data_IF_463452099991
#
_entry.id   IF_463452099991
#
_cell.length_a   1.000
_cell.length_b   1.000
_cell.length_c   1.000
_cell.angle_alpha   90.00
_cell.angle_beta   90.00
_cell.angle_gamma   90.00
#
_symmetry.space_group_name_H-M   'P 1'
#
loop_
_entity.id
_entity.type
_entity.pdbx_description
1 polymer ?
#
# COMPACT_ATOMS: atom_id res chain seq x y z
N UNK A 1 -32.49 -32.03 -16.66
CA UNK A 1 -32.14 -31.90 -15.54
C UNK A 1 -31.98 -29.84 -14.78
N UNK A 2 -32.75 -29.95 -14.15
CA UNK A 2 -32.82 -28.00 -13.64
C UNK A 2 -31.77 -28.42 -12.65
N UNK A 3 -30.45 -27.98 -12.67
CA UNK A 3 -29.37 -27.95 -11.51
C UNK A 3 -29.88 -26.80 -10.61
N UNK A 4 -30.66 -27.58 -9.52
CA UNK A 4 -31.00 -26.49 -8.44
C UNK A 4 -30.08 -25.63 -7.86
N UNK A 5 -30.16 -24.35 -7.92
CA UNK A 5 -29.16 -22.73 -7.33
C UNK A 5 -30.16 -23.38 -6.29
N UNK A 6 -29.22 -23.53 -5.44
CA UNK A 6 -29.49 -22.82 -4.09
C UNK A 6 -29.51 -21.36 -3.97
N UNK A 7 -30.60 -20.52 -3.90
CA UNK A 7 -30.67 -19.11 -4.24
C UNK A 7 -29.85 -19.10 -2.69
N UNK A 8 -29.18 -17.70 -3.39
CA UNK A 8 -28.18 -17.28 -2.12
C UNK A 8 -29.43 -16.45 -1.51
N UNK A 9 -29.57 -16.84 -0.18
CA UNK A 9 -30.53 -15.54 0.99
C UNK A 9 -30.28 -13.83 0.69
N UNK A 10 -30.95 -13.41 -0.05
CA UNK A 10 -30.57 -11.96 -0.27
C UNK A 10 -30.15 -11.10 1.61
N UNK A 11 -28.46 -11.14 1.24
CA UNK A 11 -27.76 -10.50 2.29
C UNK A 11 -28.16 -8.66 2.52
N UNK A 12 -28.80 -8.11 3.19
CA UNK A 12 -28.86 -6.86 3.44
C UNK A 12 -28.08 -6.41 4.07
N UNK A 13 -26.96 -5.52 3.67
CA UNK A 13 -25.87 -4.60 4.40
C UNK A 13 -26.74 -3.32 4.70
N UNK A 14 -26.30 -3.27 6.29
CA UNK A 14 -27.38 -1.83 6.64
C UNK A 14 -26.37 -0.68 6.52
N UNK A 15 -26.60 0.74 6.59
CA UNK A 15 -25.84 1.73 6.15
C UNK A 15 -24.74 1.74 6.76
N UNK A 16 -23.11 2.09 6.44
CA UNK A 16 -22.41 2.62 7.13
C UNK A 16 -22.23 3.54 8.04
N UNK A 17 -22.75 3.84 9.11
CA UNK A 17 -22.63 4.91 9.52
C UNK A 17 -21.18 5.48 10.03
N UNK A 18 -20.78 6.63 9.35
CA UNK A 18 -19.96 6.52 10.18
C UNK A 18 -19.11 7.53 11.45
N UNK A 19 -18.95 6.60 12.35
CA UNK A 19 -18.48 7.32 14.11
C UNK A 19 -17.94 8.50 14.17
N UNK A 20 -18.57 9.59 14.15
CA UNK A 20 -17.95 10.89 14.69
C UNK A 20 -16.87 10.86 15.54
N UNK A 21 -15.91 11.83 15.52
CA UNK A 21 -14.35 12.14 15.81
C UNK A 21 -14.91 11.86 17.44
N UNK A 22 -15.79 13.10 18.03
CA UNK A 22 -16.16 13.49 19.35
C UNK A 22 -16.76 12.13 19.34
N UNK A 23 -17.54 11.36 19.39
CA UNK A 23 -17.80 9.85 19.76
C UNK A 23 -16.61 9.39 20.17
N UNK A 24 -16.24 9.02 19.52
CA UNK A 24 -14.45 7.91 19.44
C UNK A 24 -13.82 8.37 20.45
N UNK A 25 -13.66 9.93 20.89
CA UNK A 25 -12.22 10.30 21.39
C UNK A 25 -13.19 9.77 23.03
N UNK A 26 -14.47 10.44 23.04
CA UNK A 26 -15.22 10.23 23.91
C UNK A 26 -15.22 8.89 24.91
N UNK A 27 -15.19 7.61 23.49
CA UNK A 27 -15.35 6.06 23.87
C UNK A 27 -14.13 5.78 24.64
N UNK A 28 -12.93 6.21 24.05
CA UNK A 28 -11.34 5.96 23.87
C UNK A 28 -11.22 6.79 25.36
N UNK A 29 -11.19 7.87 25.81
CA UNK A 29 -11.02 8.52 27.12
C UNK A 29 -11.86 7.53 28.38
N UNK A 30 -13.33 7.23 28.23
CA UNK A 30 -14.18 6.66 29.32
C UNK A 30 -13.13 4.95 29.24
N UNK A 31 -12.28 4.34 27.89
CA UNK A 31 -11.92 3.35 27.87
C UNK A 31 -10.48 3.58 28.08
N UNK A 32 -10.05 4.23 28.63
CA UNK A 32 -8.60 4.38 29.32
C UNK A 32 -8.28 4.95 30.82
N UNK A 33 -9.35 5.90 30.97
CA UNK A 33 -9.60 5.61 32.47
C UNK A 33 -10.21 4.70 33.38
N UNK A 34 -10.51 3.53 32.64
CA UNK A 34 -11.36 2.29 33.18
C UNK A 34 -12.66 2.69 34.01
N UNK A 35 -13.33 4.38 33.88
CA UNK A 35 -14.33 4.57 34.55
C UNK A 35 -15.64 4.17 33.78
N UNK A 36 -16.82 3.36 34.29
CA UNK A 36 -18.06 3.45 33.29
C UNK A 36 -19.44 3.54 34.24
N UNK A 37 -19.33 4.21 35.57
CA UNK A 37 -20.13 3.95 36.32
C UNK A 37 -21.11 4.69 36.27
N UNK A 38 -21.18 5.81 35.58
CA UNK A 38 -22.14 6.79 35.13
C UNK A 38 -22.91 6.49 33.43
N UNK A 39 -22.25 5.58 33.29
CA UNK A 39 -22.72 4.69 31.96
C UNK A 39 -23.86 3.70 32.07
N UNK A 40 -25.48 4.28 31.29
CA UNK A 40 -26.70 3.13 31.73
C UNK A 40 -26.15 1.94 30.82
N UNK A 41 -25.09 0.88 31.27
CA UNK A 41 -25.23 0.20 30.72
C UNK A 41 -25.30 -1.21 31.96
N UNK A 42 -25.81 -2.20 31.86
CA UNK A 42 -25.68 -3.54 32.53
C UNK A 42 -24.34 -4.53 33.53
N UNK A 43 -24.46 -4.90 34.65
CA UNK A 43 -23.39 -5.49 35.37
C UNK A 43 -22.26 -6.21 34.23
N UNK A 44 -22.68 -7.14 33.65
CA UNK A 44 -22.36 -8.20 32.27
C UNK A 44 -21.71 -7.57 31.47
N UNK A 45 -22.18 -6.27 31.00
CA UNK A 45 -21.42 -5.35 29.64
C UNK A 45 -19.91 -4.45 30.87
N UNK A 46 -20.90 -4.06 31.76
CA UNK A 46 -19.48 -3.24 32.63
C UNK A 46 -18.14 -4.97 33.21
N UNK A 47 -18.37 -6.13 33.12
CA UNK A 47 -17.33 -6.96 33.44
C UNK A 47 -16.64 -7.15 32.03
N UNK A 48 -17.42 -6.99 31.04
CA UNK A 48 -16.81 -7.17 29.88
C UNK A 48 -15.75 -6.19 29.49
N UNK A 49 -16.05 -4.55 29.68
CA UNK A 49 -15.03 -3.11 29.63
C UNK A 49 -14.35 -3.21 30.47
N UNK A 50 -14.37 -3.83 31.23
CA UNK A 50 -13.40 -3.89 32.46
C UNK A 50 -12.09 -5.14 32.64
N UNK A 51 -13.02 -5.87 31.61
CA UNK A 51 -11.91 -7.71 31.48
C UNK A 51 -10.68 -6.81 30.46
N UNK A 52 -11.85 -6.21 28.95
CA UNK A 52 -11.28 -5.98 27.95
C UNK A 52 -10.13 -4.44 28.68
N UNK A 53 -10.18 -3.26 29.27
CA UNK A 53 -9.28 -2.26 29.43
C UNK A 53 -7.72 -3.40 30.58
N UNK A 54 -7.98 -3.76 31.28
CA UNK A 54 -7.22 -4.93 32.04
C UNK A 54 -6.10 -5.38 30.76
N UNK A 55 -6.87 -6.54 30.05
CA UNK A 55 -6.55 -7.14 28.74
C UNK A 55 -5.05 -5.95 28.28
N UNK A 56 -5.91 -4.58 27.92
CA UNK A 56 -4.98 -3.86 27.01
C UNK A 56 -3.46 -3.36 27.99
N UNK A 57 -4.24 -3.55 29.52
CA UNK A 57 -3.12 -2.49 30.04
C UNK A 57 -1.57 -3.96 30.53
N UNK A 58 -1.89 -4.93 30.68
CA UNK A 58 -1.55 -6.00 30.99
C UNK A 58 -0.49 -6.57 29.24
N UNK A 59 -1.36 -6.38 28.26
CA UNK A 59 -0.06 -6.27 27.04
C UNK A 59 0.57 -5.69 26.20
N UNK A 60 0.20 -4.55 26.80
CA UNK A 60 0.90 -3.00 25.79
C UNK A 60 0.34 -1.68 26.56
N UNK A 61 -0.19 -0.77 25.38
CA UNK A 61 0.06 0.42 26.02
C UNK A 61 -0.91 1.06 25.56
N UNK A 62 -2.45 1.56 26.99
CA UNK A 62 -3.44 1.98 26.68
C UNK A 62 -3.65 3.15 25.48
N UNK A 63 -4.24 2.77 24.46
CA UNK A 63 -4.27 3.93 23.55
C UNK A 63 -5.27 4.84 23.60
N UNK A 64 -5.40 6.17 23.76
CA UNK A 64 -5.97 7.08 24.32
C UNK A 64 -6.61 8.42 23.24
N UNK A 65 -7.41 9.75 23.13
CA UNK A 65 -7.41 10.82 22.95
C UNK A 65 -5.97 11.33 22.59
N UNK A 66 -4.64 11.48 23.53
CA UNK A 66 -3.53 12.11 23.14
C UNK A 66 -2.35 11.06 23.26
N UNK A 67 -2.87 9.54 23.18
CA UNK A 67 -1.65 8.34 22.83
C UNK A 67 -1.90 7.68 21.60
N UNK A 68 -1.13 7.98 20.43
CA UNK A 68 -1.53 7.09 19.18
C UNK A 68 -0.11 5.65 19.62
N UNK A 69 -1.07 4.68 19.83
CA UNK A 69 -0.16 3.44 19.82
C UNK A 69 0.34 2.85 18.15
N UNK A 70 0.96 2.28 18.36
CA UNK A 70 2.01 1.64 17.06
C UNK A 70 2.31 0.22 17.71
N UNK A 71 1.64 -0.71 16.74
CA UNK A 71 1.72 -2.41 16.91
C UNK A 71 2.16 -2.33 15.76
N UNK A 72 3.48 -3.62 15.49
CA UNK A 72 3.74 -4.13 14.61
C UNK A 72 3.39 -6.26 14.69
N UNK A 73 2.13 -6.25 13.65
CA UNK A 73 2.22 -7.62 13.30
C UNK A 73 2.65 -8.52 12.38
N UNK A 74 4.21 -8.64 12.31
CA UNK A 74 4.72 -9.17 10.83
C UNK A 74 4.59 -8.00 9.49
N UNK A 75 3.61 -7.65 8.74
CA UNK A 75 3.71 -7.05 7.61
C UNK A 75 2.79 -6.32 7.94
N UNK A 76 1.83 -6.49 9.12
CA UNK A 76 0.95 -5.26 9.49
C UNK A 76 1.24 -4.80 10.61
N UNK A 77 1.08 -3.08 10.44
CA UNK A 77 1.31 -1.85 11.49
C UNK A 77 -0.32 -1.11 11.78
N UNK A 78 -0.51 -1.56 13.11
CA UNK A 78 -1.71 -1.37 13.75
C UNK A 78 -1.81 0.48 13.98
N UNK A 79 -2.36 1.52 14.03
CA UNK A 79 -2.16 2.35 14.79
C UNK A 79 -3.19 2.30 15.40
N UNK A 80 -3.33 2.60 16.55
CA UNK A 80 -4.62 2.36 17.58
C UNK A 80 -4.69 4.36 17.80
N UNK A 81 -6.19 4.69 17.42
CA UNK A 81 -6.24 6.00 16.99
C UNK A 81 -7.73 6.02 17.22
N UNK A 82 -8.32 6.91 18.23
CA UNK A 82 -9.95 7.49 18.06
C UNK A 82 -10.20 8.60 17.23
N UNK A 83 -9.75 8.59 16.01
CA UNK A 83 -9.93 9.36 15.18
C UNK A 83 -11.51 9.36 14.83
N UNK A 84 -12.01 8.65 14.76
CA UNK A 84 -13.87 8.24 13.74
C UNK A 84 -13.16 8.07 12.89
N UNK A 85 -14.36 7.27 11.89
CA UNK A 85 -14.30 7.22 10.82
C UNK A 85 -14.02 7.67 9.77
N UNK A 86 -13.85 9.36 9.63
CA UNK A 86 -13.33 9.65 8.51
C UNK A 86 -11.76 10.54 8.68
N UNK A 87 -11.11 10.52 10.05
CA UNK A 87 -10.15 11.35 10.07
C UNK A 87 -9.15 9.47 10.51
N UNK A 88 -9.67 8.45 10.80
CA UNK A 88 -8.81 7.55 10.37
C UNK A 88 -8.81 6.46 9.21
N UNK A 89 -9.66 7.22 8.28
CA UNK A 89 -10.07 6.99 6.94
C UNK A 89 -8.82 8.24 6.21
N UNK A 90 -8.74 8.64 6.54
CA UNK A 90 -8.00 10.18 6.04
C UNK A 90 -6.54 9.85 5.98
N UNK A 91 -5.75 9.74 7.34
CA UNK A 91 -4.63 9.15 7.89
C UNK A 91 -4.13 7.92 7.14
N UNK A 92 -5.20 6.76 7.69
CA UNK A 92 -4.68 5.47 6.68
C UNK A 92 -4.32 5.87 4.66
N UNK A 93 -5.51 6.92 4.39
CA UNK A 93 -4.96 6.64 3.33
C UNK A 93 -3.63 7.90 2.67
N UNK A 94 -3.76 8.71 3.69
CA UNK A 94 -2.12 9.22 3.72
C UNK A 94 -0.78 8.26 3.53
N UNK A 95 -1.06 8.16 4.99
CA UNK A 95 0.25 6.46 5.56
C UNK A 95 0.31 5.77 4.17
N UNK A 96 -0.78 5.57 3.47
CA UNK A 96 -0.58 4.26 2.32
C UNK A 96 0.37 4.97 1.37
N UNK A 97 -0.52 5.64 0.94
CA UNK A 97 0.27 6.92 -0.30
C UNK A 97 1.88 7.33 -0.35
N UNK A 98 2.12 7.58 1.32
CA UNK A 98 3.39 8.05 1.35
C UNK A 98 4.37 6.78 1.62
N UNK A 99 3.81 5.50 1.96
CA UNK A 99 4.22 3.86 2.31
C UNK A 99 4.98 3.83 0.48
N UNK A 100 3.66 4.18 0.35
CA UNK A 100 3.73 3.32 -1.53
C UNK A 100 4.75 4.38 -2.38
N UNK A 101 4.70 5.67 -2.24
CA UNK A 101 5.32 6.37 -2.78
C UNK A 101 7.56 6.28 -2.32
N UNK A 102 7.09 5.94 -0.98
CA UNK A 102 8.97 6.04 -1.09
C UNK A 102 9.33 4.24 -0.98
N UNK A 103 8.78 3.47 -0.83
CA UNK A 103 8.72 1.90 -1.67
C UNK A 103 8.79 1.36 -2.31
N UNK A 104 8.00 2.53 -3.52
CA UNK A 104 7.46 1.92 -5.00
C UNK A 104 6.58 0.46 -4.90
N UNK A 105 6.08 0.01 -3.93
CA UNK A 105 4.64 -0.72 -4.00
C UNK A 105 3.73 -0.11 -3.52
N UNK A 106 2.50 -1.08 -3.91
CA UNK A 106 1.09 -0.07 -3.65
C UNK A 106 1.23 -1.24 -1.67
N UNK A 107 0.48 -0.19 -1.05
CA UNK A 107 0.03 -0.21 0.26
C UNK A 107 -1.27 -0.27 0.58
N UNK A 108 -1.69 -1.51 0.98
CA UNK A 108 -3.04 -1.50 1.45
C UNK A 108 -3.28 -0.90 2.99
N UNK A 109 -4.57 -0.33 3.05
CA UNK A 109 -5.23 -0.16 4.42
C UNK A 109 -6.35 -0.40 4.53
N UNK A 110 -6.87 -0.36 5.92
CA UNK A 110 -8.37 -0.66 6.55
C UNK A 110 -8.16 0.04 7.96
N UNK A 111 -9.66 0.56 7.90
CA UNK A 111 -9.44 1.12 9.15
C UNK A 111 -11.03 1.42 9.79
N UNK A 112 -10.99 1.08 11.25
CA UNK A 112 -12.59 1.50 11.98
C UNK A 112 -12.24 2.42 12.78
N UNK A 113 -13.16 3.20 13.57
CA UNK A 113 -13.22 4.53 14.32
C UNK A 113 -11.89 4.56 15.17
N UNK A 114 -11.45 3.34 15.35
CA UNK A 114 -10.58 3.63 16.87
C UNK A 114 -9.12 3.56 16.04
N UNK A 115 -9.05 2.45 15.19
CA UNK A 115 -7.43 1.70 14.54
C UNK A 115 -7.64 2.21 13.13
N UNK A 116 -5.94 2.06 12.39
CA UNK A 116 -5.79 2.34 11.13
C UNK A 116 -4.66 1.07 10.89
N UNK A 117 -5.10 0.17 10.47
CA UNK A 117 -4.19 -1.32 9.61
C UNK A 117 -3.76 -0.96 8.13
N UNK A 118 -2.61 -0.89 8.10
CA UNK A 118 -1.76 -0.66 7.46
C UNK A 118 -1.01 -2.12 6.71
N UNK A 119 -1.10 -2.51 5.99
CA UNK A 119 -0.76 -3.39 5.39
C UNK A 119 0.32 -2.83 4.59
N UNK A 120 1.68 -3.00 5.12
CA UNK A 120 2.93 -3.16 4.43
C UNK A 120 4.18 -4.01 3.71
N UNK A 121 4.62 -3.91 2.88
CA UNK A 121 6.08 -5.11 2.74
C UNK A 121 7.31 -5.47 4.39
N UNK A 122 7.42 -6.27 3.80
CA UNK A 122 8.12 -6.75 5.41
C UNK A 122 9.51 -5.78 5.26
N UNK A 123 10.02 -5.15 4.63
CA UNK A 123 11.22 -3.96 4.89
C UNK A 123 10.42 -2.62 5.14
N UNK A 124 9.10 -2.62 5.30
CA UNK A 124 8.75 -1.30 6.12
C UNK A 124 9.07 -1.90 7.80
N UNK A 125 9.84 -0.55 8.40
CA UNK A 125 10.21 -0.55 9.68
C UNK A 125 8.70 0.19 10.29
N UNK A 126 9.10 0.20 11.89
CA UNK A 126 8.34 0.57 12.99
C UNK A 126 9.16 2.27 12.42
N UNK A 127 10.56 2.43 12.34
CA UNK A 127 11.02 3.34 11.95
C UNK A 127 10.64 4.48 10.98
N UNK A 128 10.20 3.63 9.63
CA UNK A 128 9.53 4.39 8.60
C UNK A 128 8.44 4.27 8.86
N UNK A 129 7.68 4.42 10.04
CA UNK A 129 6.07 4.57 10.25
C UNK A 129 6.08 5.48 10.96
N UNK A 130 7.15 5.95 11.94
CA UNK A 130 6.96 6.92 12.93
C UNK A 130 7.84 8.28 12.18
N UNK A 131 9.05 8.09 11.42
CA UNK A 131 9.48 9.11 10.15
C UNK A 131 8.16 9.59 9.49
N UNK A 132 7.18 9.04 8.77
CA UNK A 132 6.08 9.31 8.51
C UNK A 132 4.90 10.28 9.08
N UNK A 133 4.86 9.85 10.55
CA UNK A 133 3.37 10.31 11.01
C UNK A 133 4.67 11.73 12.08
N UNK A 134 6.06 11.98 12.15
CA UNK A 134 6.18 12.99 12.63
C UNK A 134 7.35 13.82 11.33
N UNK A 135 6.64 13.20 10.07
CA UNK A 135 7.41 14.05 9.15
C UNK A 135 6.01 14.40 7.84
N UNK A 136 5.10 14.69 8.60
CA UNK A 136 3.98 15.50 8.02
C UNK A 136 4.09 16.67 7.92
N UNK A 137 4.01 16.96 6.22
CA UNK A 137 4.26 18.64 6.19
C UNK A 137 3.35 18.97 5.79
N UNK A 138 3.25 20.25 5.51
CA UNK A 138 2.42 21.63 5.13
C UNK A 138 1.99 21.12 3.66
N UNK A 139 0.46 20.76 3.15
CA UNK A 139 0.33 21.22 2.34
C UNK A 139 -0.66 19.97 2.24
N UNK A 140 -1.34 19.14 3.21
CA UNK A 140 -2.42 18.13 3.51
C UNK A 140 -3.44 18.83 2.27
N UNK A 141 -3.59 19.17 1.63
CA UNK A 141 -5.15 19.38 0.32
C UNK A 141 -4.27 18.79 -0.65
N UNK A 142 -3.08 19.19 -1.03
CA UNK A 142 -2.61 18.66 -2.09
C UNK A 142 -1.76 17.10 -2.02
N UNK A 143 -1.82 16.95 -1.03
CA UNK A 143 -1.58 15.03 -0.47
C UNK A 143 -2.85 14.34 -0.67
N UNK A 144 -3.81 15.06 -0.66
CA UNK A 144 -4.80 14.08 -0.38
C UNK A 144 -5.38 14.48 -1.56
N UNK A 145 -5.70 14.92 -2.37
CA UNK A 145 -5.86 15.23 -3.70
C UNK A 145 -4.76 14.16 -5.03
N UNK A 146 -3.54 14.15 -4.21
CA UNK A 146 -3.22 13.01 -4.82
C UNK A 146 -3.08 11.64 -4.47
N UNK A 147 -3.35 11.30 -3.27
CA UNK A 147 -3.85 10.01 -2.77
C UNK A 147 -5.05 9.44 -3.16
N UNK A 148 -6.30 10.15 -3.16
CA UNK A 148 -7.67 10.02 -4.10
C UNK A 148 -7.44 9.91 -5.11
N UNK A 149 -7.00 10.14 -6.22
CA UNK A 149 -6.75 10.44 -7.47
C UNK A 149 -7.05 9.04 -8.29
N UNK A 150 -6.49 7.67 -7.70
CA UNK A 150 -6.85 6.95 -8.64
C UNK A 150 -7.20 5.71 -6.96
N UNK A 151 -7.44 6.35 -6.27
CA UNK A 151 -8.08 5.44 -5.56
C UNK A 151 -9.79 4.73 -5.71
N UNK A 152 -10.32 3.64 -5.68
CA UNK A 152 -11.45 2.78 -5.76
C UNK A 152 -12.76 3.71 -5.77
N UNK A 153 -12.86 4.18 -4.39
CA UNK A 153 -13.64 4.76 -3.87
C UNK A 153 -14.16 6.52 -4.57
N UNK A 154 -12.56 7.00 -5.51
CA UNK A 154 -13.31 8.32 -6.30
C UNK A 154 -13.60 7.84 -7.49
N UNK A 155 -13.28 6.42 -7.60
CA UNK A 155 -13.86 5.95 -8.95
C UNK A 155 -15.18 5.31 -8.96
N UNK A 156 -15.44 5.64 -8.01
CA UNK A 156 -16.69 4.77 -7.59
C UNK A 156 -17.88 6.42 -7.23
N UNK A 157 -17.63 7.13 -6.46
CA UNK A 157 -17.74 8.64 -6.83
C UNK A 157 -18.23 9.01 -7.80
N UNK A 158 -16.61 8.94 -9.11
CA UNK A 158 -17.09 9.57 -9.82
C UNK A 158 -18.46 9.06 -11.20
N UNK A 159 -18.25 7.63 -11.12
CA UNK A 159 -19.32 7.05 -11.49
C UNK A 159 -20.51 7.91 -11.54
N UNK A 160 -20.87 7.83 -9.64
CA UNK A 160 -21.87 8.16 -9.09
C UNK A 160 -22.44 9.60 -9.66
N UNK A 161 -21.26 10.16 -9.58
CA UNK A 161 -21.72 11.94 -10.33
C UNK A 161 -21.87 11.92 -11.78
N UNK A 162 -21.17 11.02 -12.55
CA UNK A 162 -21.63 11.03 -13.81
C UNK A 162 -22.85 10.51 -14.12
N UNK A 163 -23.26 9.52 -13.38
CA UNK A 163 -25.13 9.07 -13.49
C UNK A 163 -25.97 10.02 -13.35
N UNK A 164 -25.52 10.67 -12.34
CA UNK A 164 -26.46 11.58 -11.61
C UNK A 164 -26.41 12.92 -12.47
N UNK A 165 -25.61 13.45 -12.87
CA UNK A 165 -25.47 14.39 -14.05
C UNK A 165 -25.94 14.14 -15.48
N UNK A 166 -26.08 12.98 -15.67
CA UNK A 166 -26.64 12.44 -17.15
C UNK A 166 -25.80 12.07 -18.53
N UNK A 167 -24.13 12.26 -17.86
CA UNK A 167 -23.04 11.81 -18.52
C UNK A 167 -22.78 10.69 -18.67
N UNK A 168 -23.28 9.42 -18.39
CA UNK A 168 -23.58 8.27 -17.92
C UNK A 168 -24.94 7.47 -18.09
N UNK A 169 -25.23 7.08 -18.93
CA UNK A 169 -26.70 6.27 -18.66
C UNK A 169 -26.56 5.90 -16.83
N UNK A 170 -27.98 5.50 -16.37
CA UNK A 170 -27.77 5.01 -15.29
C UNK A 170 -27.64 2.78 -15.61
N UNK A 171 -28.17 2.43 -16.21
CA UNK A 171 -27.78 1.16 -17.28
C UNK A 171 -26.76 1.39 -17.64
N UNK A 172 -25.47 1.83 -17.79
CA UNK A 172 -24.62 1.83 -18.67
C UNK A 172 -23.67 0.37 -18.28
N UNK A 173 -23.16 -0.72 -18.96
CA UNK A 173 -22.17 -1.38 -18.12
C UNK A 173 -20.77 -0.95 -18.57
N UNK A 174 -20.50 -0.33 -17.35
CA UNK A 174 -19.18 0.86 -17.25
C UNK A 174 -18.15 -0.66 -17.07
N UNK A 175 -18.02 -1.46 -16.87
CA UNK A 175 -17.47 -2.78 -17.28
C UNK A 175 -16.55 -2.81 -18.33
N UNK A 176 -17.34 -2.96 -19.32
CA UNK A 176 -17.07 -2.75 -20.82
C UNK A 176 -15.61 -1.68 -21.50
N UNK A 177 -16.25 -0.41 -20.33
CA UNK A 177 -15.24 0.50 -21.20
C UNK A 177 -13.64 0.46 -20.49
N UNK A 178 -13.80 0.33 -19.18
CA UNK A 178 -12.64 0.23 -18.13
C UNK A 178 -12.65 1.37 -17.50
N UNK A 179 -12.56 1.15 -16.27
CA UNK A 179 -12.69 2.77 -15.13
C UNK A 179 -11.59 3.48 -14.93
N UNK A 180 -10.34 2.86 -15.99
CA UNK A 180 -9.27 4.08 -16.21
C UNK A 180 -9.45 5.35 -17.09
N UNK A 181 -10.34 4.40 -18.12
CA UNK A 181 -10.30 5.23 -19.41
C UNK A 181 -11.76 6.45 -18.69
N UNK A 182 -12.19 6.30 -18.28
CA UNK A 182 -13.42 6.84 -17.68
C UNK A 182 -13.12 8.41 -16.82
N UNK A 183 -11.96 7.66 -15.72
CA UNK A 183 -10.58 8.81 -15.25
C UNK A 183 -10.70 9.87 -16.24
N UNK A 184 -9.88 8.97 -17.40
CA UNK A 184 -9.03 9.73 -18.23
C UNK A 184 -10.14 10.70 -19.22
N UNK A 185 -11.19 10.55 -19.71
CA UNK A 185 -12.08 11.30 -20.49
C UNK A 185 -12.41 12.38 -19.44
N UNK A 186 -12.98 12.48 -18.08
CA UNK A 186 -13.39 13.26 -17.15
C UNK A 186 -12.24 13.99 -16.38
N UNK A 187 -11.13 13.73 -16.31
CA UNK A 187 -10.24 14.38 -15.27
C UNK A 187 -9.94 15.67 -15.86
N UNK A 188 -10.32 16.61 -16.62
CA UNK A 188 -10.17 17.65 -16.51
C UNK A 188 -11.69 18.90 -17.15
N UNK A 189 -12.50 18.05 -16.28
CA UNK A 189 -13.96 18.37 -16.92
C UNK A 189 -14.20 18.64 -15.20
N UNK A 190 -15.63 19.61 -14.89
CA UNK A 190 -16.42 20.42 -13.80
C UNK A 190 -16.82 19.02 -12.84
N UNK A 191 -17.39 17.64 -13.88
CA UNK A 191 -17.65 16.50 -13.26
C UNK A 191 -16.53 15.79 -12.28
N UNK A 192 -15.35 15.82 -12.69
CA UNK A 192 -14.52 15.10 -11.71
C UNK A 192 -13.95 16.01 -10.63
N UNK A 193 -14.00 17.29 -10.77
CA UNK A 193 -13.80 18.49 -9.55
C UNK A 193 -14.93 18.23 -8.84
N UNK A 194 -16.43 17.98 -8.93
CA UNK A 194 -17.20 18.32 -7.88
C UNK A 194 -17.33 16.41 -7.73
N UNK A 195 -16.53 15.40 -8.19
CA UNK A 195 -16.69 14.10 -7.69
C UNK A 195 -15.42 14.66 -6.51
N UNK A 196 -14.16 14.67 -6.91
CA UNK A 196 -13.26 14.88 -6.12
C UNK A 196 -13.30 16.02 -4.47
N UNK A 197 -14.61 17.10 -4.88
CA UNK A 197 -14.78 17.73 -3.64
C UNK A 197 -15.85 16.87 -2.67
N UNK A 198 -16.81 16.56 -3.95
CA UNK A 198 -17.65 15.38 -2.82
C UNK A 198 -17.45 14.05 -2.13
N UNK A 199 -15.89 13.66 -2.45
CA UNK A 199 -15.43 12.68 -1.75
C UNK A 199 -14.24 13.32 -0.81
N UNK A 200 -13.81 14.27 -0.75
CA UNK A 200 -13.60 15.15 0.46
C UNK A 200 -14.14 14.83 1.35
N UNK A 201 -15.36 16.11 0.81
CA UNK A 201 -16.17 16.18 1.75
C UNK A 201 -17.15 15.24 2.45
N UNK A 202 -17.24 14.30 1.87
CA UNK A 202 -17.98 13.13 2.78
C UNK A 202 -17.38 12.36 3.13
N UNK A 203 -16.53 11.76 2.94
CA UNK A 203 -15.47 10.77 2.86
C UNK A 203 -14.30 11.03 4.21
N UNK A 204 -13.44 12.19 3.65
CA UNK A 204 -12.24 12.40 4.56
C UNK A 204 -12.48 13.52 5.77
N UNK A 205 -11.35 14.10 6.12
CA UNK A 205 -11.79 14.85 7.47
C UNK A 205 -9.99 15.82 7.13
N UNK A 206 -10.10 16.87 5.89
CA UNK A 206 -9.06 17.56 5.94
C UNK A 206 -8.43 18.33 7.52
N UNK A 207 -9.93 18.94 7.81
CA UNK A 207 -9.32 20.23 8.89
C UNK A 207 -8.60 18.92 10.24
N UNK A 208 -9.12 18.11 9.99
CA UNK A 208 -9.20 16.92 11.47
C UNK A 208 -7.38 16.34 11.11
N UNK A 209 -7.29 16.10 9.97
CA UNK A 209 -6.27 15.75 9.52
C UNK A 209 -4.83 16.96 9.57
N UNK A 210 -5.01 18.41 9.86
CA UNK A 210 -4.16 19.15 9.68
C UNK A 210 -4.31 19.01 11.49
N UNK A 211 -5.27 19.28 12.22
CA UNK A 211 -5.33 19.07 13.38
C UNK A 211 -4.19 18.12 14.21
N UNK A 212 -4.47 17.15 13.46
CA UNK A 212 -3.91 15.74 14.16
C UNK A 212 -2.71 15.80 14.08
N UNK A 213 -2.10 16.47 12.62
CA UNK A 213 -0.53 16.36 12.31
C UNK A 213 -0.25 17.52 13.21
N UNK A 214 -0.62 18.96 13.65
CA UNK A 214 -0.13 20.22 14.29
C UNK A 214 -0.03 19.54 16.27
N UNK A 215 -1.33 18.62 16.69
CA UNK A 215 -1.12 17.94 17.75
C UNK A 215 0.47 16.86 17.78
N UNK A 216 0.39 16.03 16.94
CA UNK A 216 1.76 15.54 16.80
C UNK A 216 3.01 16.01 17.12
N UNK A 217 3.13 17.09 16.09
CA UNK A 217 4.15 18.34 16.12
C UNK A 217 4.55 19.07 17.24
N UNK A 218 3.40 19.14 17.95
CA UNK A 218 3.25 19.93 19.29
C UNK A 218 3.55 19.66 20.59
N UNK A 219 3.84 17.68 20.28
CA UNK A 219 3.77 16.70 21.64
C UNK A 219 2.08 16.48 22.32
N UNK A 220 1.17 17.41 22.20
CA UNK A 220 -0.26 17.15 22.21
C UNK A 220 -0.70 15.68 22.24
N UNK A 221 -0.34 14.99 20.95
CA UNK A 221 -0.21 13.60 20.79
C UNK A 221 0.76 13.06 20.57
N UNK A 222 0.99 11.90 22.01
CA UNK A 222 2.29 10.93 22.07
C UNK A 222 2.27 9.86 21.37
N UNK A 223 3.00 9.52 20.08
CA UNK A 223 3.03 8.45 19.42
C UNK A 223 3.75 7.47 20.33
N UNK A 224 3.41 6.38 20.62
CA UNK A 224 4.58 5.27 21.41
C UNK A 224 4.50 4.42 19.95
N UNK A 225 5.16 3.34 20.66
CA UNK A 225 5.49 1.39 20.36
C UNK A 225 4.85 1.11 21.38
N UNK A 226 3.95 0.31 20.97
CA UNK A 226 3.38 -1.06 21.82
C UNK A 226 3.76 -2.18 21.27
N UNK A 227 4.07 -3.01 22.23
CA UNK A 227 4.08 -4.74 21.99
C UNK A 227 2.71 -4.95 21.21
N UNK A 228 2.78 -5.78 20.70
CA UNK A 228 1.46 -6.88 19.91
C UNK A 228 0.64 -7.45 21.11
N UNK A 229 -0.98 -6.79 20.94
CA UNK A 229 -1.94 -6.43 21.50
C UNK A 229 -3.23 -7.61 21.45
N UNK A 230 -3.73 -7.77 21.89
CA UNK A 230 -5.09 -9.20 21.39
C UNK A 230 -5.88 -7.67 20.76
N UNK A 231 -6.02 -7.07 21.46
CA UNK A 231 -6.91 -5.95 21.15
C UNK A 231 -6.73 -5.08 19.64
N UNK A 232 -5.18 -4.98 19.38
CA UNK A 232 -4.53 -4.68 18.41
C UNK A 232 -5.32 -5.45 17.17
N UNK A 233 -4.98 -6.59 17.02
CA UNK A 233 -5.53 -7.84 16.21
C UNK A 233 -7.22 -7.78 16.11
N UNK A 234 -7.73 -7.93 17.22
CA UNK A 234 -9.32 -8.17 17.38
C UNK A 234 -10.00 -8.20 16.22
N UNK A 235 -10.90 -8.85 15.65
CA UNK A 235 -12.10 -8.35 14.73
C UNK A 235 -11.35 -8.16 12.97
N UNK A 236 -9.90 -8.64 12.75
CA UNK A 236 -9.22 -8.38 11.88
C UNK A 236 -9.64 -9.55 11.15
N UNK A 237 -10.42 -9.41 10.01
CA UNK A 237 -10.61 -10.61 9.19
C UNK A 237 -9.54 -11.60 8.91
N UNK A 238 -9.48 -13.10 8.85
CA UNK A 238 -9.03 -13.77 8.59
C UNK A 238 -8.31 -13.40 6.69
N UNK A 239 -9.82 -13.09 6.17
CA UNK A 239 -9.17 -12.48 4.24
C UNK A 239 -8.95 -11.49 4.18
N UNK A 240 -7.44 -11.79 4.56
CA UNK A 240 -6.86 -10.41 3.89
C UNK A 240 -6.79 -9.85 2.76
N UNK A 241 -7.76 -10.43 1.72
CA UNK A 241 -8.16 -10.30 0.33
C UNK A 241 -8.44 -8.53 0.26
N UNK A 242 -9.40 -8.16 1.25
CA UNK A 242 -9.79 -6.54 1.07
C UNK A 242 -8.49 -5.30 1.24
N UNK A 243 -7.48 -5.98 1.96
CA UNK A 243 -6.37 -5.11 1.69
C UNK A 243 -4.93 -5.18 -0.04
N UNK A 244 -5.97 -6.05 -0.41
CA UNK A 244 -5.07 -5.90 -1.65
C UNK A 244 -5.42 -5.06 -2.36
N UNK A 245 -4.65 -3.89 -2.60
CA UNK A 245 -4.95 -2.90 -3.29
C UNK A 245 -5.19 -2.79 -5.28
N UNK A 246 -6.20 -2.79 -5.55
CA UNK A 246 -6.48 -2.45 -7.12
C UNK A 246 -5.24 -2.07 -8.25
N UNK A 247 -5.28 -2.89 -8.97
CA UNK A 247 -3.60 -2.66 -9.68
C UNK A 247 -2.97 -1.63 -9.60
N UNK A 248 -1.87 -1.46 -9.95
CA UNK A 248 -0.71 -0.76 -9.56
C UNK A 248 -1.37 0.81 -10.32
N UNK A 249 -1.13 2.04 -9.29
CA UNK A 249 -1.27 3.50 -9.96
C UNK A 249 -0.18 4.23 -10.92
N UNK A 250 -0.64 4.48 -11.81
CA UNK A 250 0.94 5.68 -12.60
C UNK A 250 1.47 6.18 -11.95
N UNK A 251 1.35 6.87 -10.58
CA UNK A 251 2.48 7.29 -9.90
C UNK A 251 3.41 6.02 -8.86
N UNK A 252 3.29 5.24 -8.83
CA UNK A 252 3.86 4.13 -7.88
C UNK A 252 4.75 3.56 -9.18
N UNK A 253 4.09 3.46 -10.61
CA UNK A 253 4.62 3.04 -11.49
C UNK A 253 5.99 3.72 -11.84
N UNK A 254 5.86 5.23 -12.08
CA UNK A 254 6.62 6.16 -12.09
C UNK A 254 7.60 5.71 -11.03
N UNK A 255 7.09 6.02 -9.71
CA UNK A 255 7.98 6.03 -8.76
C UNK A 255 9.23 4.61 -8.85
N UNK A 256 8.80 3.44 -8.96
CA UNK A 256 9.46 2.41 -9.04
C UNK A 256 10.26 2.02 -10.39
N UNK A 257 9.48 2.87 -11.63
CA UNK A 257 10.47 2.97 -12.66
C UNK A 257 11.81 3.93 -12.65
N UNK A 258 11.69 4.84 -11.13
CA UNK A 258 12.60 5.56 -11.18
C UNK A 258 13.74 4.79 -10.39
N UNK A 259 13.03 4.39 -9.46
CA UNK A 259 14.15 3.44 -8.46
C UNK A 259 14.73 2.03 -9.26
N UNK A 260 14.37 1.65 -9.82
CA UNK A 260 14.64 0.74 -11.56
C UNK A 260 15.99 1.40 -11.79
N UNK A 261 15.83 2.50 -12.39
CA UNK A 261 16.68 2.95 -13.27
C UNK A 261 18.14 3.47 -12.36
N UNK A 262 18.16 4.04 -11.01
CA UNK A 262 18.62 3.99 -10.34
C UNK A 262 19.88 3.07 -9.48
N UNK A 263 18.98 1.98 -9.83
CA UNK A 263 19.86 0.62 -9.32
C UNK A 263 21.17 0.07 -9.80
N UNK A 264 21.85 -0.10 -9.06
CA UNK A 264 22.90 -0.69 -9.81
C UNK A 264 23.00 -2.23 -10.09
N UNK A 265 23.28 -2.45 -10.96
CA UNK A 265 23.76 -3.89 -11.33
C UNK A 265 25.44 -4.50 -11.26
N UNK A 266 25.54 -5.70 -10.81
CA UNK A 266 26.61 -6.13 -10.98
C UNK A 266 26.17 -6.56 -12.73
N UNK A 267 27.55 -6.46 -13.77
CA UNK A 267 27.56 -7.30 -15.17
C UNK A 267 29.21 -7.95 -14.67
N UNK A 268 28.72 -9.24 -14.83
CA UNK A 268 29.82 -10.42 -15.15
C UNK A 268 29.92 -11.11 -17.06
N UNK A 269 31.12 -10.30 -17.18
CA UNK A 269 31.17 -11.46 -18.67
C UNK A 269 31.53 -12.90 -18.55
N UNK A 270 30.91 -13.55 -19.21
CA UNK A 270 30.81 -15.11 -18.71
C UNK A 270 32.19 -15.74 -19.78
N UNK A 271 32.70 -14.81 -20.75
CA UNK A 271 34.52 -15.06 -21.21
C UNK A 271 35.57 -14.77 -20.49
N UNK A 272 35.30 -13.86 -19.98
CA UNK A 272 36.25 -13.38 -19.63
C UNK A 272 36.58 -12.91 -17.92
N UNK A 273 35.46 -13.57 -17.65
CA UNK A 273 34.90 -13.15 -16.13
C UNK A 273 35.43 -11.24 -15.76
N UNK A 274 35.28 -10.46 -16.89
CA UNK A 274 35.46 -8.94 -15.95
C UNK A 274 34.33 -8.87 -15.39
N UNK A 275 34.01 -8.25 -14.17
CA UNK A 275 32.95 -7.88 -13.35
C UNK A 275 33.15 -6.41 -13.36
N UNK A 276 31.58 -5.54 -13.06
CA UNK A 276 31.62 -3.93 -12.88
C UNK A 276 30.19 -3.89 -12.47
N UNK A 277 30.00 -3.01 -12.05
CA UNK A 277 29.15 -2.06 -11.42
C UNK A 277 28.62 -1.17 -12.28
N UNK A 278 26.89 -1.33 -13.01
CA UNK A 278 26.39 0.03 -13.99
C UNK A 278 24.91 0.01 -12.77
N UNK A 279 24.29 1.31 -13.30
CA UNK A 279 23.27 1.60 -13.09
C UNK A 279 22.52 1.24 -14.13
N UNK A 280 21.09 1.06 -14.24
CA UNK A 280 20.03 0.50 -14.96
C UNK A 280 20.05 1.39 -16.16
N UNK A 281 19.83 2.82 -15.59
CA UNK A 281 20.05 4.40 -16.66
C UNK A 281 21.31 4.00 -17.81
N UNK A 282 22.32 3.38 -17.19
CA UNK A 282 23.30 3.57 -17.92
C UNK A 282 23.18 2.45 -18.95
N UNK A 283 22.96 1.22 -17.93
CA UNK A 283 22.92 0.27 -19.33
C UNK A 283 21.87 0.18 -20.01
N UNK A 284 20.73 1.31 -20.28
CA UNK A 284 19.83 1.58 -21.03
C UNK A 284 20.19 2.01 -22.47
N UNK A 285 21.57 2.79 -22.03
CA UNK A 285 21.77 4.20 -23.17
C UNK A 285 22.85 3.00 -23.82
N UNK A 286 23.52 1.80 -23.62
CA UNK A 286 24.48 1.74 -24.40
C UNK A 286 24.55 0.01 -24.30
N UNK A 287 25.11 -0.47 -25.53
CA UNK A 287 24.86 -1.89 -25.82
C UNK A 287 26.04 -2.66 -24.61
N UNK A 288 25.49 -3.79 -24.45
CA UNK A 288 25.84 -4.73 -22.93
C UNK A 288 26.93 -5.54 -23.90
N UNK A 289 27.91 -5.26 -23.99
CA UNK A 289 29.48 -5.61 -24.55
C UNK A 289 30.52 -5.43 -23.66
N UNK A 290 31.14 -6.27 -23.31
CA UNK A 290 32.54 -6.53 -22.52
C UNK A 290 33.26 -5.73 -22.91
N UNK A 291 34.18 -4.67 -22.58
CA UNK A 291 35.05 -3.47 -22.35
C UNK A 291 36.12 -4.08 -22.98
N UNK A 292 36.92 -5.63 -22.40
CA UNK A 292 37.75 -6.36 -22.00
C UNK A 292 38.21 -7.32 -23.39
N UNK A 293 36.88 -8.12 -23.59
CA UNK A 293 37.26 -9.40 -24.44
C UNK A 293 36.20 -8.64 -25.70
N UNK A 294 35.04 -7.92 -25.84
CA UNK A 294 34.14 -7.52 -26.58
C UNK A 294 33.20 -8.69 -26.64
N UNK A 295 33.08 -9.23 -25.59
CA UNK A 295 31.92 -10.66 -25.56
C UNK A 295 30.67 -9.65 -25.35
N UNK A 296 29.34 -10.45 -26.05
CA UNK A 296 28.12 -9.91 -25.64
C UNK A 296 27.46 -10.85 -24.88
N UNK A 297 28.12 -11.85 -23.93
CA UNK A 297 27.98 -12.59 -22.69
C UNK A 297 27.93 -12.57 -21.69
N UNK A 298 27.41 -10.91 -20.79
CA UNK A 298 26.98 -10.16 -20.13
C UNK A 298 26.17 -10.53 -18.91
N UNK A 299 26.02 -11.28 -17.78
CA UNK A 299 25.23 -11.61 -16.73
C UNK A 299 25.19 -10.89 -16.10
N UNK A 300 23.71 -10.40 -15.71
CA UNK A 300 23.22 -9.11 -14.95
C UNK A 300 22.88 -10.26 -13.73
N UNK A 301 23.51 -9.01 -13.04
CA UNK A 301 22.94 -9.69 -11.25
C UNK A 301 22.77 -8.37 -10.48
N UNK A 302 21.37 -8.81 -9.43
CA UNK A 302 21.07 -7.75 -8.00
C UNK A 302 22.21 -7.64 -7.24
N UNK A 303 22.64 -6.39 -6.60
CA UNK A 303 23.51 -6.59 -5.35
C UNK A 303 23.29 -7.35 -4.37
N UNK A 304 21.60 -7.53 -4.09
CA UNK A 304 21.38 -9.18 -3.51
C UNK A 304 21.84 -10.10 -3.38
N UNK A 305 22.43 -10.52 -4.41
CA UNK A 305 22.78 -11.74 -4.89
C UNK A 305 24.40 -11.78 -4.45
N UNK A 306 25.26 -10.65 -4.15
CA UNK A 306 26.57 -10.58 -4.17
C UNK A 306 26.89 -11.65 -3.19
N UNK A 307 26.14 -11.57 -1.95
CA UNK A 307 26.92 -13.15 -0.54
C UNK A 307 26.52 -14.28 -1.07
N UNK A 308 25.81 -14.28 -2.60
CA UNK A 308 25.43 -16.40 -2.53
C UNK A 308 26.08 -16.67 -3.68
N UNK A 309 26.35 -17.56 -3.30
CA UNK A 309 27.17 -18.47 -5.04
C UNK A 309 25.78 -18.95 -6.21
N UNK A 310 26.16 -17.89 -6.74
CA UNK A 310 25.45 -18.04 -8.53
C UNK A 310 25.88 -18.85 -8.87
N UNK A 311 25.05 -20.01 -9.31
CA UNK A 311 25.21 -21.04 -10.07
C UNK A 311 25.73 -20.64 -11.36
N UNK A 312 26.62 -21.41 -12.37
CA UNK A 312 26.56 -21.11 -13.73
C UNK A 312 25.64 -21.27 -14.51
N UNK A 313 24.38 -22.22 -14.16
CA UNK A 313 23.37 -22.06 -15.07
C UNK A 313 22.43 -20.54 -15.07
N UNK A 314 22.27 -20.25 -13.28
CA UNK A 314 21.86 -19.10 -13.49
C UNK A 314 22.47 -18.22 -14.52
N UNK A 315 23.67 -17.74 -14.13
CA UNK A 315 24.64 -16.50 -14.97
C UNK A 315 24.10 -16.78 -16.49
N UNK A 316 24.28 -18.00 -17.08
CA UNK A 316 24.19 -18.07 -18.35
C UNK A 316 23.46 -17.80 -18.39
N UNK A 317 21.27 -18.47 -17.97
CA UNK A 317 20.58 -18.07 -18.08
C UNK A 317 20.22 -16.25 -18.27
N UNK A 318 21.07 -15.14 -17.39
CA UNK A 318 20.71 -13.83 -17.11
C UNK A 318 21.38 -13.40 -18.21
N UNK A 319 22.57 -13.90 -19.07
CA UNK A 319 23.12 -13.73 -19.86
C UNK A 319 22.62 -13.59 -21.38
N UNK A 320 21.81 -14.79 -21.46
CA UNK A 320 20.96 -15.01 -22.45
C UNK A 320 20.07 -13.81 -22.30
N UNK A 321 19.07 -13.71 -20.92
CA UNK A 321 18.12 -12.87 -20.96
C UNK A 321 18.44 -11.10 -21.01
N UNK A 322 19.59 -11.22 -20.72
CA UNK A 322 20.06 -10.15 -21.50
C UNK A 322 20.47 -9.47 -23.38
N UNK A 323 20.80 -10.49 -23.37
CA UNK A 323 21.39 -10.40 -25.13
C UNK A 323 19.94 -10.26 -25.73
N UNK A 324 18.76 -11.16 -25.45
CA UNK A 324 17.82 -11.38 -26.13
C UNK A 324 16.86 -10.14 -26.10
N UNK A 325 16.58 -9.28 -24.93
CA UNK A 325 15.71 -8.11 -24.12
C UNK A 325 16.66 -7.20 -23.92
N UNK A 326 17.86 -6.56 -23.89
CA UNK A 326 18.09 -5.56 -23.75
C UNK A 326 18.21 -5.21 -22.54
N UNK A 327 18.07 -3.56 -22.81
CA UNK A 327 17.46 -3.07 -21.35
C UNK A 327 16.23 -3.61 -20.82
N UNK A 328 15.32 -3.84 -21.14
CA UNK A 328 14.00 -4.55 -20.51
C UNK A 328 14.35 -5.67 -19.59
N UNK A 329 15.66 -6.30 -19.96
CA UNK A 329 16.22 -7.31 -19.01
C UNK A 329 16.78 -6.89 -17.51
N UNK A 330 17.52 -5.35 -17.83
CA UNK A 330 18.52 -4.76 -16.82
C UNK A 330 17.07 -4.47 -16.17
N UNK A 331 16.05 -3.60 -16.54
CA UNK A 331 15.71 -3.13 -15.61
C UNK A 331 14.30 -4.24 -14.68
N UNK A 332 14.34 -5.66 -15.41
CA UNK A 332 13.18 -6.56 -14.58
C UNK A 332 14.34 -7.11 -13.66
N UNK A 333 15.89 -7.49 -14.07
CA UNK A 333 16.55 -8.32 -13.02
C UNK A 333 16.75 -6.92 -11.75
N UNK A 334 16.81 -5.50 -12.00
CA UNK A 334 16.88 -4.64 -11.25
C UNK A 334 15.70 -5.11 -9.91
N UNK A 335 14.33 -5.74 -10.39
CA UNK A 335 13.73 -5.54 -9.27
C UNK A 335 13.81 -6.35 -8.40
N UNK A 336 13.42 -6.00 -6.68
CA UNK A 336 13.86 -6.76 -5.64
C UNK A 336 13.58 -8.35 -5.73
N UNK A 337 14.16 -9.12 -5.38
CA UNK A 337 13.93 -10.95 -6.04
C UNK A 337 13.46 -11.47 -7.01
N UNK A 338 13.95 -10.45 -7.75
CA UNK A 338 13.79 -11.13 -9.27
C UNK A 338 14.63 -11.51 -10.12
N UNK A 339 14.98 -13.08 -9.75
CA UNK A 339 16.30 -13.83 -10.27
C UNK A 339 15.87 -14.33 -11.65
N UNK A 340 16.91 -14.99 -12.39
CA UNK A 340 16.63 -15.00 -14.03
C UNK A 340 15.57 -15.78 -14.20
N UNK A 341 15.11 -16.70 -13.65
CA UNK A 341 13.52 -17.34 -13.80
C UNK A 341 12.86 -16.69 -13.85
N UNK A 342 12.22 -16.16 -12.91
CA UNK A 342 11.25 -15.17 -12.58
C UNK A 342 11.49 -13.73 -13.84
N UNK A 343 12.43 -13.33 -13.82
CA UNK A 343 12.99 -12.39 -14.79
C UNK A 343 12.66 -12.68 -16.64
N UNK A 344 13.16 -14.51 -16.67
CA UNK A 344 12.09 -14.87 -18.15
C UNK A 344 10.90 -15.16 -17.93
N UNK A 345 10.31 -15.18 -17.19
CA UNK A 345 8.35 -15.19 -16.98
C UNK A 345 8.06 -13.94 -17.20
N UNK A 346 8.63 -12.61 -16.62
CA UNK A 346 7.85 -11.69 -17.14
C UNK A 346 7.93 -11.05 -18.77
N UNK A 347 9.14 -11.39 -18.97
CA UNK A 347 9.94 -11.23 -20.61
C UNK A 347 9.43 -11.43 -21.56
N UNK A 348 8.83 -12.92 -21.05
CA UNK A 348 8.23 -13.81 -22.26
C UNK A 348 6.58 -13.29 -22.77
N UNK A 349 5.86 -12.41 -21.61
CA UNK A 349 4.84 -11.72 -21.26
C UNK A 349 4.03 -11.19 -22.60
N UNK A 350 5.74 -10.31 -23.39
CA UNK A 350 5.52 -9.32 -24.71
C UNK A 350 4.11 -8.24 -24.63
N UNK A 351 4.90 -7.69 -23.07
CA UNK A 351 4.26 -6.62 -22.99
C UNK A 351 4.42 -5.01 -23.55
N UNK A 352 3.29 -4.74 -24.09
CA UNK A 352 3.14 -3.77 -24.88
C UNK A 352 4.33 -2.49 -24.36
N UNK A 353 4.20 -2.20 -23.29
CA UNK A 353 5.29 -0.97 -23.10
C UNK A 353 6.27 -1.02 -21.61
N UNK A 354 6.75 0.44 -21.26
CA UNK A 354 7.30 0.02 -19.82
C UNK A 354 6.65 0.18 -19.10
N UNK A 355 5.68 0.67 -18.85
CA UNK A 355 4.86 0.88 -17.74
C UNK A 355 4.03 -0.32 -17.48
N UNK A 356 3.44 -1.27 -18.26
CA UNK A 356 3.31 -2.62 -18.05
C UNK A 356 4.43 -3.41 -17.89
N UNK A 357 5.52 -3.18 -18.31
CA UNK A 357 6.99 -4.10 -17.77
C UNK A 357 7.17 -3.54 -16.26
N UNK A 358 6.89 -2.36 -15.96
CA UNK A 358 7.05 -1.95 -14.69
C UNK A 358 5.97 -2.72 -13.57
N UNK A 359 4.64 -2.56 -13.94
CA UNK A 359 3.51 -3.10 -13.48
C UNK A 359 3.86 -4.83 -12.86
N UNK A 360 4.56 -5.23 -13.85
CA UNK A 360 4.93 -7.08 -13.76
C UNK A 360 5.94 -6.97 -12.68
N UNK A 361 6.78 -6.16 -12.91
CA UNK A 361 7.68 -6.14 -11.78
C UNK A 361 7.16 -5.83 -10.40
N UNK A 362 6.84 -4.56 -10.62
CA UNK A 362 5.66 -4.89 -8.86
C UNK A 362 5.00 -6.18 -8.62
N UNK A 363 4.36 -6.48 -9.26
CA UNK A 363 3.58 -7.79 -8.85
C UNK A 363 4.47 -9.33 -8.42
N UNK A 364 6.02 -9.10 -9.30
CA UNK A 364 6.84 -9.93 -8.71
C UNK A 364 7.34 -9.52 -7.19
N UNK A 365 7.18 -8.51 -7.20
CA UNK A 365 8.30 -7.98 -6.18
C UNK A 365 6.95 -7.96 -4.84
N UNK A 366 6.19 -7.89 -5.04
CA UNK A 366 5.05 -7.99 -4.09
C UNK A 366 5.07 -9.74 -3.44
N UNK A 367 5.04 -10.56 -4.78
CA UNK A 367 4.99 -11.77 -5.10
C UNK A 367 5.84 -12.61 -3.65
N UNK A 368 7.51 -12.27 -3.87
CA UNK A 368 8.22 -12.24 -3.11
C UNK A 368 8.57 -11.57 -1.90
N UNK A 369 8.05 -10.20 -1.58
CA UNK A 369 7.98 -9.73 -0.30
C UNK A 369 6.95 -10.94 0.66
N UNK A 370 5.94 -11.54 -0.14
CA UNK A 370 5.00 -12.27 0.49
C UNK A 370 5.49 -13.72 0.68
N UNK A 371 6.40 -14.11 -0.48
CA UNK A 371 7.08 -15.64 0.03
C UNK A 371 7.93 -15.99 0.67
N UNK A 372 9.02 -14.80 0.94
CA UNK A 372 10.39 -14.87 1.11
C UNK A 372 10.38 -15.48 3.06
N UNK A 373 9.36 -15.31 3.80
CA UNK A 373 9.78 -15.95 5.16
C UNK A 373 9.55 -17.66 4.65
N UNK A 374 9.36 -18.54 3.07
CA UNK A 374 8.99 -19.84 2.99
C UNK A 374 10.78 -20.42 2.63
N UNK A 375 11.74 -19.07 2.16
CA UNK A 375 12.99 -19.52 1.06
C UNK A 375 13.99 -19.05 1.87
N UNK A 376 13.98 -18.63 3.35
CA UNK A 376 15.04 -18.23 4.11
C UNK A 376 15.22 -19.03 5.17
#
# INVERSE_FOLDING_TARGET
>A
SPSSSIGELPRWIGEDIPVPFSVAQEASSRLSDGNWEDLPITDEARAVLQGFHQSILNEGVMPSPICLTIEQHERLFILNYPGGSRLNRTIGMIVSAMLSAKGGYKVGYQFDPYRIIVDAPTRTTVKDMLAIMKGFVSNIGSLLRFAIKDSPALKSQLLHSARKMGAIAPDADVGRFGMKRLIEAYSDTPLYTEAVERFLFHQLDEKGMEKFITDINEGEITVILSPKTAHGYAGLDPYRDYLKPPKSDSSVVIAVKRRLMRTDLLLRCLSCDNTRKRKVKVITKHELVCPQCNSRMIALLHPMELDKEVSAKKLTKSASLARSYGDRAAMVIAGRGIGPDTAGRILRKQLRDDSDLVKAIIESEITYARTRQFWD
#
